data_IF_268789814029
#
_entry.id   IF_268789814029
#
_cell.length_a   1.000
_cell.length_b   1.000
_cell.length_c   1.000
_cell.angle_alpha   90.00
_cell.angle_beta   90.00
_cell.angle_gamma   90.00
#
_symmetry.space_group_name_H-M   'P 1'
#
loop_
_entity.id
_entity.type
_entity.pdbx_description
1 polymer ?
#
# COMPACT_ATOMS: atom_id res chain seq x y z
N UNK A 1 3.84 20.48 2.21
CA UNK A 1 3.03 21.84 3.06
C UNK A 1 1.64 21.55 3.17
N UNK A 2 0.89 21.07 2.71
CA UNK A 2 -0.16 20.26 2.94
C UNK A 2 -0.63 20.05 3.85
N UNK A 3 0.15 18.31 3.62
CA UNK A 3 0.42 17.38 5.04
C UNK A 3 1.04 18.31 5.85
N UNK A 4 1.72 18.86 6.16
CA UNK A 4 2.00 19.58 7.56
C UNK A 4 1.13 20.25 7.87
N UNK A 5 0.06 20.88 7.54
CA UNK A 5 -0.89 21.89 7.99
C UNK A 5 -2.29 20.83 8.37
N UNK A 6 -1.77 19.43 8.39
CA UNK A 6 -3.05 18.11 8.73
C UNK A 6 -2.51 17.57 9.61
N UNK A 7 -1.07 17.37 10.12
CA UNK A 7 -0.21 16.60 11.00
C UNK A 7 0.44 17.35 11.73
N UNK A 8 0.38 16.82 12.97
CA UNK A 8 1.01 17.08 14.26
C UNK A 8 3.05 16.86 14.11
N UNK A 9 3.33 15.89 13.42
CA UNK A 9 4.69 15.77 13.14
C UNK A 9 4.36 15.25 11.57
N UNK A 10 5.48 15.37 11.07
CA UNK A 10 5.98 15.21 9.59
C UNK A 10 6.86 14.37 9.54
N UNK A 11 7.06 13.30 8.81
CA UNK A 11 8.55 12.61 8.36
C UNK A 11 8.23 12.70 7.20
N UNK A 12 10.01 13.33 6.27
CA UNK A 12 9.61 12.85 5.31
C UNK A 12 10.86 12.05 5.12
N UNK A 13 11.32 10.75 4.18
CA UNK A 13 11.83 10.03 3.93
C UNK A 13 12.47 10.15 2.69
N UNK A 14 13.23 9.81 1.81
CA UNK A 14 13.76 9.74 0.24
C UNK A 14 15.18 8.58 0.95
N UNK A 15 15.15 7.79 -0.29
CA UNK A 15 15.50 6.89 -0.76
C UNK A 15 17.01 6.92 -1.07
N UNK A 16 17.36 7.94 -1.17
CA UNK A 16 18.73 8.76 -1.80
C UNK A 16 19.14 9.37 -0.75
N UNK A 17 18.38 9.93 0.37
CA UNK A 17 18.32 11.22 1.06
C UNK A 17 18.83 12.61 0.78
N UNK A 18 18.28 13.02 -0.13
CA UNK A 18 18.34 14.31 -1.31
C UNK A 18 17.61 15.01 0.13
N UNK A 19 16.81 14.36 0.37
CA UNK A 19 15.24 15.27 1.11
C UNK A 19 14.90 14.52 2.53
N UNK A 20 14.72 15.20 4.03
CA UNK A 20 14.27 14.77 4.89
C UNK A 20 15.23 13.44 5.39
N UNK A 21 14.60 12.37 5.78
CA UNK A 21 15.79 11.43 6.06
C UNK A 21 15.88 10.49 4.80
N UNK A 22 17.03 10.04 5.21
CA UNK A 22 17.47 8.54 4.23
C UNK A 22 16.85 7.64 4.59
N UNK A 23 16.06 6.77 3.64
CA UNK A 23 15.66 5.87 3.81
C UNK A 23 14.77 5.26 3.62
N UNK A 24 13.37 4.47 4.03
CA UNK A 24 12.58 3.75 3.30
C UNK A 24 11.24 4.29 4.69
N UNK A 25 10.54 4.65 4.59
CA UNK A 25 8.98 5.03 5.54
C UNK A 25 8.95 3.62 6.38
N UNK A 26 9.52 2.38 6.55
CA UNK A 26 9.32 1.61 7.38
C UNK A 26 10.35 2.48 8.83
N UNK A 27 11.51 2.48 7.91
CA UNK A 27 12.33 3.13 8.65
C UNK A 27 12.15 4.50 9.83
N UNK A 28 11.29 5.45 9.47
CA UNK A 28 10.97 6.11 9.70
C UNK A 28 9.61 5.83 11.23
N UNK A 29 8.80 4.96 10.56
CA UNK A 29 8.41 3.89 11.43
C UNK A 29 8.80 3.60 12.84
N UNK A 30 10.18 2.81 12.52
CA UNK A 30 10.92 1.58 13.77
C UNK A 30 11.53 3.26 14.52
N UNK A 31 11.71 4.54 13.69
CA UNK A 31 12.25 5.23 14.85
C UNK A 31 10.96 5.95 16.19
N UNK A 32 9.86 6.09 15.70
CA UNK A 32 8.81 6.21 16.23
C UNK A 32 8.61 5.37 16.89
N UNK A 33 8.90 4.01 17.30
CA UNK A 33 8.63 3.18 18.07
C UNK A 33 10.06 2.60 19.25
N UNK A 34 10.76 3.31 18.67
CA UNK A 34 12.13 3.20 19.60
C UNK A 34 12.59 4.30 20.64
N UNK A 35 11.65 5.62 19.88
CA UNK A 35 11.22 7.05 20.78
C UNK A 35 10.13 6.69 21.33
N UNK A 36 9.56 5.34 21.16
CA UNK A 36 8.25 4.63 22.63
C UNK A 36 7.15 6.32 22.15
N UNK A 37 6.90 6.20 21.19
CA UNK A 37 5.67 7.03 20.69
C UNK A 37 4.60 6.07 20.53
N UNK A 38 3.65 6.28 21.56
CA UNK A 38 2.14 5.87 21.62
C UNK A 38 1.60 5.56 20.45
N UNK A 39 1.51 4.41 19.30
CA UNK A 39 0.95 4.58 18.19
C UNK A 39 -0.66 3.29 18.51
N UNK A 40 -2.14 4.30 18.37
CA UNK A 40 -2.99 3.40 18.28
C UNK A 40 -3.12 2.66 17.01
N UNK A 41 -3.18 3.36 15.88
CA UNK A 41 -3.13 2.70 14.23
C UNK A 41 -2.35 2.82 13.92
N UNK A 42 -1.82 2.13 12.50
CA UNK A 42 -1.18 2.33 11.54
C UNK A 42 -2.01 2.59 10.21
N UNK A 43 -2.18 3.79 9.24
CA UNK A 43 -2.69 3.06 7.97
C UNK A 43 -1.71 3.82 7.13
N UNK A 44 -1.83 2.22 6.09
CA UNK A 44 -0.86 2.78 5.63
C UNK A 44 -1.06 2.46 3.63
N UNK A 45 -0.73 3.37 2.69
CA UNK A 45 -1.07 3.66 1.28
C UNK A 45 0.12 3.96 0.74
N UNK A 46 0.25 3.21 -0.36
CA UNK A 46 1.35 3.10 -1.43
C UNK A 46 1.21 2.00 -1.63
N UNK A 47 2.87 1.52 -2.96
CA UNK A 47 2.74 0.04 -4.01
C UNK A 47 3.00 -0.73 -2.57
N UNK A 48 2.29 -1.94 -2.98
CA UNK A 48 2.13 -3.30 -2.79
C UNK A 48 2.98 -3.97 -1.54
N UNK A 49 4.09 -3.99 -1.93
CA UNK A 49 5.59 -4.14 -1.09
C UNK A 49 5.66 -3.35 0.25
N UNK A 50 6.02 -2.07 -0.27
CA UNK A 50 5.60 -0.90 0.98
C UNK A 50 4.50 -1.39 1.64
N UNK A 51 2.96 -1.53 1.49
CA UNK A 51 2.30 -1.92 2.65
C UNK A 51 2.26 -3.12 3.30
N UNK A 52 3.02 -4.45 2.33
CA UNK A 52 3.29 -4.83 3.27
C UNK A 52 4.24 -5.13 3.95
N UNK A 53 5.56 -4.05 3.71
CA UNK A 53 6.92 -3.96 4.57
C UNK A 53 5.79 -3.15 5.92
N UNK A 54 5.45 -2.21 5.68
CA UNK A 54 4.72 -2.02 7.20
C UNK A 54 4.03 -2.97 7.76
N UNK A 55 3.12 -3.82 7.07
CA UNK A 55 2.15 -4.88 7.66
C UNK A 55 3.10 -5.67 8.44
N UNK A 56 4.49 -5.96 7.87
CA UNK A 56 5.74 -7.15 8.76
C UNK A 56 5.84 -6.50 9.90
N UNK A 57 6.25 -5.11 9.68
CA UNK A 57 6.75 -4.36 10.92
C UNK A 57 6.00 -3.78 12.12
N UNK A 58 4.70 -3.68 11.60
CA UNK A 58 3.81 -3.37 13.15
C UNK A 58 3.11 -4.42 13.60
N UNK A 59 3.39 -5.76 12.61
CA UNK A 59 2.61 -6.98 13.29
C UNK A 59 3.65 -7.67 14.47
N UNK A 60 5.28 -7.08 14.33
CA UNK A 60 6.09 -7.31 15.46
C UNK A 60 5.60 -6.47 16.98
N UNK A 61 4.85 -5.75 16.71
CA UNK A 61 4.88 -4.47 17.67
C UNK A 61 3.24 -4.85 18.44
N UNK A 62 2.42 -5.65 17.70
CA UNK A 62 1.28 -5.90 17.68
C UNK A 62 0.35 -4.44 17.38
N UNK A 63 0.58 -3.44 16.62
CA UNK A 63 0.02 -2.24 16.48
C UNK A 63 -1.40 -2.58 15.29
N UNK A 64 -2.82 -2.34 15.27
CA UNK A 64 -3.55 -2.12 14.42
C UNK A 64 -3.07 -1.70 13.07
N UNK A 65 -3.11 -2.59 12.26
CA UNK A 65 -2.91 -1.69 10.80
C UNK A 65 -3.82 -2.04 9.50
N UNK A 66 -4.40 -0.97 9.15
CA UNK A 66 -5.54 -1.05 7.61
C UNK A 66 -4.67 -0.47 6.40
N UNK A 67 -4.48 -0.92 5.80
CA UNK A 67 -3.78 -0.89 4.14
C UNK A 67 -5.07 -0.39 2.87
N UNK A 68 -4.86 0.43 2.55
CA UNK A 68 -5.53 0.75 1.34
C UNK A 68 -5.30 0.32 0.48
N UNK A 69 -5.82 -1.25 -0.19
CA UNK A 69 -5.35 -2.20 -1.12
C UNK A 69 -5.60 -1.48 -2.57
N UNK A 70 -4.74 -1.70 -3.69
CA UNK A 70 -4.77 -1.17 -5.17
C UNK A 70 -4.87 -1.93 -6.49
N UNK A 71 -5.54 -3.44 -5.87
CA UNK A 71 -6.17 -4.05 -7.45
C UNK A 71 -6.35 -3.81 -8.48
N UNK A 72 -6.23 -4.14 -9.34
CA UNK A 72 -6.85 -4.01 -10.99
C UNK A 72 -8.62 -3.70 -10.51
N UNK A 73 -8.75 -2.78 -11.11
CA UNK A 73 -10.47 -2.62 -11.17
C UNK A 73 -10.94 -2.84 -12.67
N UNK A 74 -12.09 -2.77 -12.98
CA UNK A 74 -12.82 -2.47 -14.44
C UNK A 74 -13.92 -1.96 -14.03
N UNK A 75 -15.42 -2.27 -13.46
CA UNK A 75 -16.52 -1.89 -12.97
C UNK A 75 -16.48 -0.88 -11.77
N UNK A 76 -15.50 -1.60 -10.94
CA UNK A 76 -15.87 -0.66 -9.29
C UNK A 76 -17.27 -0.64 -8.84
N UNK A 77 -17.77 -1.45 -9.08
CA UNK A 77 -19.41 -2.07 -8.40
C UNK A 77 -19.50 -3.09 -8.07
N UNK A 78 -18.85 -4.08 -7.90
CA UNK A 78 -19.16 -5.31 -7.40
C UNK A 78 -19.71 -6.06 -8.49
N UNK A 79 -19.40 -5.79 -9.60
CA UNK A 79 -20.31 -7.36 -10.94
C UNK A 79 -19.45 -7.79 -11.07
N UNK A 80 -17.89 -7.43 -11.33
CA UNK A 80 -17.03 -8.05 -12.43
C UNK A 80 -15.63 -9.38 -11.73
N UNK A 81 -15.56 -8.21 -10.13
CA UNK A 81 -14.67 -9.24 -9.37
C UNK A 81 -13.40 -9.26 -9.65
N UNK A 82 -12.87 -8.18 -10.48
CA UNK A 82 -11.90 -7.79 -11.43
C UNK A 82 -10.42 -7.40 -9.84
N UNK A 83 -11.18 -6.70 -8.94
CA UNK A 83 -10.78 -6.01 -7.95
C UNK A 83 -10.97 -7.29 -6.67
N UNK A 84 -10.93 -8.34 -7.04
CA UNK A 84 -10.86 -9.23 -5.78
C UNK A 84 -9.65 -9.98 -5.16
N UNK A 85 -9.84 -9.77 -4.10
CA UNK A 85 -8.29 -9.91 -2.86
C UNK A 85 -8.85 -10.95 -1.85
N UNK A 86 -7.44 -12.00 -1.38
CA UNK A 86 -7.91 -12.82 -0.36
C UNK A 86 -7.85 -11.53 0.83
N UNK A 87 -8.60 -11.87 2.02
CA UNK A 87 -8.27 -11.40 3.41
C UNK A 87 -8.75 -12.41 4.28
N UNK A 88 -7.53 -12.85 4.86
CA UNK A 88 -8.16 -13.80 6.49
C UNK A 88 -8.83 -15.45 5.77
N UNK A 89 -8.47 -15.86 4.55
CA UNK A 89 -9.00 -16.27 4.08
C UNK A 89 -9.98 -16.61 2.95
N UNK A 90 -11.08 -15.90 3.39
CA UNK A 90 -11.92 -15.23 2.57
C UNK A 90 -11.69 -14.41 1.26
N UNK A 91 -12.22 -14.69 0.23
CA UNK A 91 -12.11 -13.96 -0.47
C UNK A 91 -13.48 -12.41 -1.03
N UNK A 92 -12.35 -11.03 -1.22
CA UNK A 92 -13.33 -9.84 -0.80
C UNK A 92 -12.92 -9.13 -2.43
N UNK A 93 -14.22 -7.95 -2.49
CA UNK A 93 -13.88 -7.39 -3.40
C UNK A 93 -13.17 -5.92 -3.17
N UNK A 94 -12.50 -5.40 -3.35
CA UNK A 94 -12.07 -4.32 -2.87
C UNK A 94 -12.87 -3.06 -3.23
N UNK A 95 -13.29 -2.53 -4.56
CA UNK A 95 -14.21 -1.59 -4.90
C UNK A 95 -15.37 -1.55 -3.89
N UNK A 96 -16.21 -2.85 -3.32
CA UNK A 96 -17.39 -2.84 -2.26
C UNK A 96 -17.02 -2.99 -0.80
N UNK A 97 -16.16 -3.87 -0.85
CA UNK A 97 -15.95 -4.33 0.41
C UNK A 97 -14.52 -3.91 1.27
N UNK A 98 -14.15 -2.96 0.81
CA UNK A 98 -12.76 -2.21 0.83
C UNK A 98 -13.05 -1.05 0.60
N UNK A 99 -11.96 -0.26 0.07
CA UNK A 99 -10.80 -0.48 -0.20
C UNK A 99 -9.84 -0.88 1.23
N UNK A 100 -10.01 -0.60 1.97
CA UNK A 100 -9.24 -0.44 3.53
C UNK A 100 -9.43 -1.86 4.05
N UNK A 101 -8.68 -2.63 4.40
CA UNK A 101 -8.60 -3.83 4.92
C UNK A 101 -7.66 -4.27 6.31
N UNK A 102 -7.76 -4.82 7.34
CA UNK A 102 -6.82 -5.15 8.10
C UNK A 102 -5.58 -6.11 7.53
N UNK A 103 -4.15 -5.35 7.52
CA UNK A 103 -3.08 -5.53 6.72
C UNK A 103 -2.84 -6.69 7.33
N UNK A 104 -2.71 -7.28 8.22
CA UNK A 104 -2.17 -8.68 8.64
C UNK A 104 -2.50 -9.72 8.32
N UNK A 105 -4.23 -9.61 7.52
CA UNK A 105 -4.94 -10.47 6.87
C UNK A 105 -4.91 -10.51 5.57
N UNK A 106 -4.07 -9.82 5.14
CA UNK A 106 -4.02 -9.60 3.49
C UNK A 106 -3.24 -10.35 2.80
N UNK A 107 -3.09 -11.45 1.79
CA UNK A 107 -2.35 -12.31 1.26
C UNK A 107 -1.95 -10.96 0.26
N UNK A 108 -0.74 -10.29 0.27
CA UNK A 108 -0.06 -10.15 -0.64
C UNK A 108 0.40 -10.11 -1.70
N UNK A 109 1.12 -11.54 -1.46
CA UNK A 109 1.82 -12.14 -2.50
C UNK A 109 0.82 -12.94 -4.18
N UNK A 110 -0.56 -13.11 -3.35
CA UNK A 110 -1.53 -12.99 -4.30
C UNK A 110 -1.96 -12.15 -4.90
N UNK A 111 -1.88 -10.95 -4.27
CA UNK A 111 -2.63 -9.27 -5.10
C UNK A 111 -1.11 -8.93 -5.80
N UNK A 112 0.30 -9.16 -5.31
CA UNK A 112 1.43 -8.56 -6.27
C UNK A 112 1.08 -9.54 -7.76
N UNK A 113 1.00 -10.77 -7.63
CA UNK A 113 0.81 -11.37 -8.79
C UNK A 113 -0.45 -10.99 -9.85
N UNK A 114 -1.34 -10.91 -9.05
CA UNK A 114 -2.46 -10.29 -9.92
C UNK A 114 -2.50 -8.98 -10.64
N UNK A 115 -1.84 -8.21 -9.54
CA UNK A 115 -1.22 -6.85 -10.88
C UNK A 115 -0.29 -7.06 -11.47
N UNK A 116 0.33 -7.91 -11.48
CA UNK A 116 1.62 -8.13 -12.68
C UNK A 116 0.66 -8.49 -14.10
N UNK A 117 -0.93 -8.86 -13.92
CA UNK A 117 -1.10 -9.48 -14.64
C UNK A 117 -1.10 -9.09 -16.32
N UNK A 118 -1.06 -8.07 -16.02
CA UNK A 118 -1.42 -6.92 -17.76
C UNK A 118 -0.22 -6.17 -18.13
N UNK A 119 1.27 -6.78 -17.41
CA UNK A 119 2.66 -5.63 -17.93
C UNK A 119 2.77 -6.29 -19.10
N UNK A 120 2.49 -7.01 -19.83
CA UNK A 120 2.69 -7.25 -21.10
C UNK A 120 1.87 -6.50 -21.66
N UNK A 121 0.91 -6.49 -21.94
CA UNK A 121 -0.19 -5.10 -22.61
C UNK A 121 0.13 -3.80 -22.13
N UNK A 122 0.51 -3.78 -20.69
CA UNK A 122 1.04 -2.45 -20.70
C UNK A 122 2.21 -1.55 -21.16
N UNK A 123 3.01 -2.69 -21.16
CA UNK A 123 4.38 -2.39 -22.03
C UNK A 123 4.29 -2.20 -23.50
N UNK A 124 3.19 -2.81 -24.04
CA UNK A 124 2.69 -2.79 -25.48
C UNK A 124 2.18 -0.99 -25.95
N UNK A 125 0.93 -1.21 -24.94
CA UNK A 125 0.23 0.26 -24.54
C UNK A 125 1.28 1.80 -24.53
N UNK A 126 2.41 1.41 -23.82
CA UNK A 126 3.42 2.66 -23.75
C UNK A 126 3.91 2.74 -24.93
N UNK A 127 4.67 1.51 -25.44
CA UNK A 127 5.22 1.92 -26.69
C UNK A 127 4.64 2.42 -27.93
N UNK A 128 3.53 1.82 -28.15
CA UNK A 128 2.28 1.83 -28.98
C UNK A 128 2.29 3.68 -28.80
N UNK A 129 1.49 3.92 -27.75
CA UNK A 129 1.76 5.60 -27.62
C UNK A 129 3.13 6.77 -27.77
N UNK A 130 4.07 5.98 -27.30
CA UNK A 130 5.35 6.54 -27.46
C UNK A 130 5.19 7.15 -29.19
N UNK A 131 5.04 5.74 -30.09
CA UNK A 131 5.80 5.76 -31.26
C UNK A 131 4.25 6.72 -32.07
N UNK A 132 3.18 6.98 -31.42
CA UNK A 132 2.25 7.34 -32.31
C UNK A 132 2.26 9.37 -32.15
N UNK A 133 3.30 9.17 -31.21
CA UNK A 133 3.40 10.77 -31.04
C UNK A 133 4.94 11.42 -31.87
#
# INVERSE_FOLDING_TARGET
EEMAALCQRLLVTTDDGSYGMHGLVTDALAKLVEEQVHIDQVFAVGPLIMMRAVCEMTKLYEIPTLVSLNPIMVDATGMCGACRVSVGGETKFACVDGPHFDGHKVDFDELIQRNAMYARDERMSLLTSIRAR
#
